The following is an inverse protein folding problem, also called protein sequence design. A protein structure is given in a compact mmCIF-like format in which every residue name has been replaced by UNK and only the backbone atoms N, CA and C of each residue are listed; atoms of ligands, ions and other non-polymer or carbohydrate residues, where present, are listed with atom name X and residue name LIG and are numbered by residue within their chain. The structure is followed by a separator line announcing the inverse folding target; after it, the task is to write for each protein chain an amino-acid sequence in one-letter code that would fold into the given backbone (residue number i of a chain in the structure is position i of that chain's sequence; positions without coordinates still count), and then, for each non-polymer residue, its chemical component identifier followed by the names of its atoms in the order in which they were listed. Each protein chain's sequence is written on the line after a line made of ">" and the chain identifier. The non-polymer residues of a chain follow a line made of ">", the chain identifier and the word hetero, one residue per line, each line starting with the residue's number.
data_IF_678906619305
#
_entry.id   IF_678906619305
#
_cell.length_a   1.000
_cell.length_b   1.000
_cell.length_c   1.000
_cell.angle_alpha   90.00
_cell.angle_beta   90.00
_cell.angle_gamma   90.00
#
_symmetry.space_group_name_H-M   'P 1'
#
loop_
_entity.id
_entity.type
_entity.pdbx_description
1 polymer ?
#
# COMPACT_ATOMS: atom_id res chain seq x y z
N UNK A 1 -1.79 6.87 24.16
CA UNK A 1 -2.50 7.64 22.58
C UNK A 1 -1.27 7.31 21.65
N UNK A 2 -0.19 7.59 21.74
CA UNK A 2 0.95 6.72 20.73
C UNK A 2 1.42 5.76 20.27
N UNK A 3 0.78 4.92 21.82
CA UNK A 3 0.50 3.09 22.02
C UNK A 3 -0.16 2.83 21.21
N UNK A 4 -1.15 3.52 20.97
CA UNK A 4 -2.58 2.68 20.71
C UNK A 4 -2.30 3.00 19.26
N UNK A 5 -2.27 4.19 19.16
CA UNK A 5 -1.99 4.49 17.24
C UNK A 5 -0.80 3.61 16.37
N UNK A 6 -0.01 3.06 16.92
CA UNK A 6 1.23 2.42 16.75
C UNK A 6 0.59 0.87 16.75
N UNK A 7 -0.34 0.46 17.60
CA UNK A 7 -0.85 -0.96 17.74
C UNK A 7 -1.65 -0.98 16.62
N UNK A 8 -2.68 0.21 16.26
CA UNK A 8 -3.61 -0.21 15.28
C UNK A 8 -2.88 -0.06 13.85
N UNK A 9 -1.78 0.79 13.72
CA UNK A 9 -1.39 0.65 12.59
C UNK A 9 -0.16 -0.77 12.43
N UNK A 10 -0.05 -1.32 13.51
CA UNK A 10 0.55 -2.62 13.08
C UNK A 10 -0.67 -3.73 12.97
N UNK A 11 -1.62 -3.59 13.43
CA UNK A 11 -2.65 -4.35 13.36
C UNK A 11 -3.36 -3.96 11.71
N UNK A 12 -3.74 -2.95 11.03
CA UNK A 12 -3.46 -2.84 9.76
C UNK A 12 -2.32 -3.12 8.74
N UNK A 13 -1.56 -3.22 9.03
CA UNK A 13 0.02 -4.19 8.46
C UNK A 13 -0.26 -5.53 7.92
N UNK A 14 -0.50 -6.34 9.27
CA UNK A 14 -0.73 -7.24 9.68
C UNK A 14 -2.01 -8.19 8.60
N UNK A 15 -3.19 -7.73 8.91
CA UNK A 15 -4.45 -7.76 8.25
C UNK A 15 -3.84 -7.41 6.87
N UNK A 16 -3.89 -6.57 6.91
CA UNK A 16 -3.14 -6.58 5.05
C UNK A 16 -1.90 -7.32 4.31
N UNK A 17 -1.08 -8.06 5.11
CA UNK A 17 -0.46 -8.79 4.66
C UNK A 17 -1.28 -9.83 4.46
N UNK A 18 -2.17 -10.36 5.54
CA UNK A 18 -2.98 -11.61 5.23
C UNK A 18 -3.55 -11.77 4.24
N UNK A 19 -4.46 -10.56 4.45
CA UNK A 19 -5.40 -10.34 2.89
C UNK A 19 -4.91 -10.66 1.63
N UNK A 20 -3.55 -9.80 1.53
CA UNK A 20 -2.53 -9.64 0.54
C UNK A 20 -1.80 -11.29 0.18
N UNK A 21 -1.55 -12.01 0.98
CA UNK A 21 -1.28 -13.60 0.91
C UNK A 21 -2.31 -14.32 0.60
N UNK A 22 -3.57 -14.26 0.93
CA UNK A 22 -4.72 -14.87 0.63
C UNK A 22 -5.37 -15.11 -0.66
N UNK A 23 -5.14 -13.81 -1.17
CA UNK A 23 -5.16 -13.28 -2.84
C UNK A 23 -4.34 -13.74 -3.78
N UNK A 24 -2.88 -13.31 -2.91
CA UNK A 24 -2.32 -14.21 -4.33
C UNK A 24 -1.89 -15.52 -4.36
N UNK A 25 -2.12 -16.12 -3.13
CA UNK A 25 -2.51 -17.68 -3.08
C UNK A 25 -3.78 -17.90 -3.65
N UNK A 26 -4.93 -16.88 -3.83
CA UNK A 26 -5.88 -17.91 -4.60
C UNK A 26 -5.31 -17.77 -5.98
N UNK A 27 -4.37 -16.29 -6.44
CA UNK A 27 -4.23 -15.85 -7.96
C UNK A 27 -3.03 -16.95 -8.54
N UNK A 28 -2.52 -17.44 -7.79
CA UNK A 28 -1.75 -18.74 -8.05
C UNK A 28 -2.75 -19.97 -8.20
N UNK A 29 -3.17 -20.14 -7.58
CA UNK A 29 -4.03 -21.37 -7.40
C UNK A 29 -5.21 -21.19 -9.39
N UNK A 30 -5.50 -20.06 -9.22
CA UNK A 30 -6.44 -19.94 -10.50
C UNK A 30 -5.35 -19.77 -11.76
N UNK A 31 -4.22 -19.76 -11.33
CA UNK A 31 -3.12 -19.93 -12.27
C UNK A 31 -2.97 -21.46 -12.83
N UNK A 32 -2.89 -22.35 -11.68
CA UNK A 32 -2.84 -23.78 -11.95
C UNK A 32 -3.96 -24.34 -12.90
N UNK A 33 -5.19 -24.04 -11.91
CA UNK A 33 -6.48 -24.88 -12.96
C UNK A 33 -6.55 -24.23 -14.00
N UNK A 34 -6.51 -23.06 -14.69
CA UNK A 34 -6.55 -22.69 -15.79
C UNK A 34 -5.11 -22.88 -16.76
N UNK A 35 -4.04 -23.48 -16.52
CA UNK A 35 -3.09 -24.44 -17.11
C UNK A 35 -3.90 -26.14 -16.85
N UNK A 36 -4.68 -26.22 -16.50
CA UNK A 36 -5.46 -28.04 -16.37
C UNK A 36 -4.55 -28.73 -15.61
N UNK A 37 -3.79 -28.03 -14.58
CA UNK A 37 -2.78 -28.97 -13.81
C UNK A 37 -4.04 -29.77 -12.75
N UNK A 38 -4.65 -28.56 -12.20
CA UNK A 38 -4.86 -29.22 -10.47
C UNK A 38 -6.91 -28.96 -11.46
N UNK A 39 -7.62 -29.43 -10.75
CA UNK A 39 -9.36 -29.49 -10.88
C UNK A 39 -10.04 -29.34 -9.34
N UNK A 40 -10.40 -28.03 -9.14
CA UNK A 40 -10.82 -27.31 -7.70
C UNK A 40 -11.92 -26.64 -7.40
N UNK A 41 -12.76 -27.43 -6.61
CA UNK A 41 -14.27 -26.59 -6.63
C UNK A 41 -14.26 -25.32 -5.71
N UNK A 42 -12.99 -24.36 -5.61
CA UNK A 42 -13.38 -23.21 -5.18
C UNK A 42 -12.98 -21.95 -5.33
N UNK A 43 -12.67 -22.24 -7.05
CA UNK A 43 -12.25 -21.04 -7.98
C UNK A 43 -13.23 -21.94 -9.21
N UNK A 44 -14.11 -20.49 -9.73
CA UNK A 44 -14.89 -20.75 -11.18
C UNK A 44 -14.30 -19.79 -11.64
N UNK A 45 -14.13 -19.98 -12.74
CA UNK A 45 -14.06 -19.53 -14.08
C UNK A 45 -15.39 -18.97 -14.67
N UNK A 46 -15.68 -17.59 -14.65
CA UNK A 46 -17.23 -17.34 -15.22
C UNK A 46 -16.70 -16.98 -16.78
N UNK A 47 -17.18 -17.07 -18.03
CA UNK A 47 -17.12 -16.27 -19.13
C UNK A 47 -18.05 -15.23 -18.59
N UNK A 48 -17.35 -13.77 -19.05
CA UNK A 48 -17.53 -12.36 -18.71
C UNK A 48 -17.96 -12.06 -20.68
N UNK A 49 -19.11 -12.68 -21.12
CA UNK A 49 -19.55 -12.47 -22.60
C UNK A 49 -19.40 -10.62 -22.56
N UNK A 50 -19.65 -10.20 -22.28
CA UNK A 50 -19.38 -8.66 -22.41
C UNK A 50 -18.08 -8.10 -22.56
N UNK A 51 -17.33 -8.28 -22.10
CA UNK A 51 -15.67 -8.00 -22.30
C UNK A 51 -14.75 -9.31 -23.13
N UNK A 52 -15.60 -10.58 -22.99
CA UNK A 52 -14.63 -11.56 -23.57
C UNK A 52 -13.65 -11.65 -23.06
N UNK A 53 -13.94 -11.90 -21.93
CA UNK A 53 -12.96 -11.86 -20.49
C UNK A 53 -13.20 -13.08 -19.55
N UNK A 54 -12.02 -13.56 -18.67
CA UNK A 54 -12.63 -14.57 -17.61
C UNK A 54 -12.41 -13.98 -16.24
N UNK A 55 -13.53 -14.12 -15.57
CA UNK A 55 -13.61 -13.58 -14.40
C UNK A 55 -13.34 -14.96 -13.63
N UNK A 56 -12.54 -14.24 -12.31
CA UNK A 56 -12.14 -15.00 -11.57
C UNK A 56 -12.99 -15.23 -10.16
N UNK A 57 -13.93 -16.05 -9.81
CA UNK A 57 -14.91 -15.55 -8.87
C UNK A 57 -13.76 -16.72 -7.41
N UNK A 58 -13.47 -15.88 -6.44
CA UNK A 58 -13.38 -16.79 -5.07
C UNK A 58 -14.45 -16.63 -4.38
N UNK A 59 -14.85 -18.18 -4.10
CA UNK A 59 -16.15 -18.24 -2.98
C UNK A 59 -15.25 -19.28 -1.35
N UNK A 60 -15.36 -17.92 -0.07
CA UNK A 60 -15.02 -19.09 0.72
C UNK A 60 -16.12 -19.21 1.64
N UNK A 61 -16.65 -19.87 1.57
CA UNK A 61 -17.99 -21.17 2.06
C UNK A 61 -17.57 -20.58 3.35
N UNK A 62 -17.38 -20.15 4.12
CA UNK A 62 -16.83 -19.60 5.65
C UNK A 62 -17.42 -18.28 5.61
N UNK A 63 -17.50 -17.05 4.48
CA UNK A 63 -17.82 -16.17 4.86
C UNK A 63 -18.54 -15.44 3.57
N UNK A 64 -18.94 -16.47 3.22
CA UNK A 64 -20.18 -15.67 1.31
C UNK A 64 -19.25 -15.05 0.91
N UNK A 65 -17.83 -14.66 0.81
CA UNK A 65 -17.31 -13.30 0.72
C UNK A 65 -17.15 -13.75 -0.85
N UNK A 66 -17.79 -13.31 -1.71
CA UNK A 66 -17.76 -13.37 -3.36
C UNK A 66 -16.82 -11.96 -3.62
N UNK A 67 -15.62 -12.77 -4.37
CA UNK A 67 -14.25 -11.67 -4.90
C UNK A 67 -14.12 -11.70 -6.37
N UNK A 68 -15.14 -11.37 -7.32
CA UNK A 68 -14.91 -11.31 -8.45
C UNK A 68 -13.51 -10.13 -9.10
N UNK A 69 -12.76 -11.34 -9.73
CA UNK A 69 -11.33 -10.14 -10.47
C UNK A 69 -11.55 -10.94 -11.81
N UNK A 70 -10.77 -9.75 -12.98
CA UNK A 70 -10.71 -9.71 -13.82
C UNK A 70 -9.40 -10.85 -14.86
N UNK A 71 -9.19 -11.83 -15.07
CA UNK A 71 -8.06 -12.36 -15.27
C UNK A 71 -7.37 -12.12 -17.08
N UNK A 72 -6.24 -11.72 -16.45
CA UNK A 72 -5.29 -11.32 -17.72
C UNK A 72 -4.28 -10.05 -16.68
N UNK A 73 -3.52 -9.18 -17.85
CA UNK A 73 -3.34 -8.16 -17.35
C UNK A 73 -3.12 -7.69 -15.64
N UNK A 74 -4.81 -7.46 -15.77
CA UNK A 74 -5.77 -6.46 -14.89
C UNK A 74 -5.14 -7.17 -13.30
N UNK A 75 -5.59 -8.56 -13.18
CA UNK A 75 -4.66 -9.16 -11.96
C UNK A 75 -3.46 -8.74 -11.77
N UNK A 76 -2.72 -8.74 -12.61
CA UNK A 76 -0.81 -7.97 -12.22
C UNK A 76 -1.15 -6.95 -11.74
N UNK A 77 -1.76 -6.04 -12.22
CA UNK A 77 -2.10 -4.68 -11.63
C UNK A 77 -2.47 -4.51 -10.40
N UNK A 78 -3.80 -5.34 -9.97
CA UNK A 78 -4.20 -5.48 -8.46
C UNK A 78 -3.14 -6.27 -7.92
N UNK A 79 -2.36 -7.55 -7.77
CA UNK A 79 -1.62 -7.58 -7.20
C UNK A 79 -0.49 -6.72 -6.71
N UNK A 80 0.27 -5.75 -7.97
CA UNK A 80 1.45 -4.93 -7.67
C UNK A 80 0.74 -3.58 -6.92
N UNK A 81 -0.69 -3.32 -6.99
CA UNK A 81 -1.14 -2.16 -5.75
C UNK A 81 -1.31 -2.55 -4.55
N UNK A 82 -1.70 -4.11 -4.18
CA UNK A 82 -1.63 -4.88 -3.08
C UNK A 82 -0.16 -4.53 -2.41
N UNK A 83 0.62 -5.37 -3.16
CA UNK A 83 2.23 -5.27 -2.95
C UNK A 83 2.31 -3.66 -2.57
N UNK A 84 2.37 -2.48 -3.59
CA UNK A 84 2.49 -1.15 -3.07
C UNK A 84 1.88 -0.77 -1.61
N UNK A 85 0.92 -1.11 -1.32
CA UNK A 85 0.16 -0.97 -0.01
C UNK A 85 0.52 -1.83 0.88
N UNK A 86 0.82 -2.96 0.73
CA UNK A 86 1.93 -4.01 2.21
C UNK A 86 2.26 -2.96 2.35
N UNK A 87 3.48 -2.62 1.68
CA UNK A 87 4.68 -1.85 1.54
C UNK A 87 4.20 -0.50 2.51
N UNK A 88 3.30 0.15 1.94
CA UNK A 88 3.06 1.25 2.74
C UNK A 88 2.55 1.11 3.87
N UNK A 89 1.98 0.15 4.63
CA UNK A 89 1.33 -0.22 5.52
C UNK A 89 2.66 -0.37 6.35
N UNK A 90 4.02 -1.34 6.00
CA UNK A 90 5.14 -1.95 6.76
C UNK A 90 5.78 -0.25 7.12
N UNK A 91 5.88 0.60 6.23
CA UNK A 91 6.35 1.82 6.99
C UNK A 91 5.39 2.53 7.38
N UNK A 92 4.89 2.79 7.33
CA UNK A 92 3.45 3.52 8.23
C UNK A 92 3.53 2.89 9.65
N UNK A 93 3.68 1.74 9.71
CA UNK A 93 3.63 1.37 11.16
C UNK A 93 5.47 1.24 11.61
N UNK A 94 6.43 1.65 11.00
CA UNK A 94 7.89 2.24 11.23
C UNK A 94 7.48 2.98 11.43
N UNK A 95 7.07 4.32 10.83
CA UNK A 95 7.09 5.77 11.03
C UNK A 95 6.04 5.54 12.12
N UNK A 96 4.98 4.88 12.86
CA UNK A 96 4.66 5.65 14.48
C UNK A 96 5.38 4.59 15.62
N UNK A 97 6.19 3.60 15.04
CA UNK A 97 7.30 3.34 15.98
C UNK A 97 8.49 4.31 16.46
N UNK A 98 8.30 5.39 15.53
CA UNK A 98 10.09 6.41 15.87
C UNK A 98 9.12 7.11 17.32
N UNK A 99 7.91 7.55 17.71
CA UNK A 99 6.78 8.26 18.65
C UNK A 99 6.92 7.11 19.68
N UNK A 100 7.07 6.10 19.85
CA UNK A 100 7.03 4.81 21.01
C UNK A 100 8.73 4.93 21.52
N UNK A 101 9.45 4.90 20.23
CA UNK A 101 11.16 4.82 20.89
C UNK A 101 11.31 5.34 22.09
N UNK A 102 12.90 5.56 22.75
CA UNK A 102 13.00 5.95 23.58
C UNK A 102 14.11 7.42 22.65
N UNK A 103 15.08 6.75 21.36
CA UNK A 103 15.60 7.64 20.96
C UNK A 103 14.80 7.97 19.28
N UNK A 104 15.06 9.15 19.53
CA UNK A 104 14.34 9.65 17.99
C UNK A 104 15.30 10.12 17.08
N UNK A 105 16.05 10.75 17.49
CA UNK A 105 17.34 11.46 16.24
C UNK A 105 18.85 10.41 16.56
N UNK A 106 17.73 9.40 15.56
CA UNK A 106 19.33 8.38 14.95
C UNK A 106 18.91 8.40 13.36
N UNK A 107 20.50 8.29 12.55
CA UNK A 107 19.89 7.73 11.66
C UNK A 107 19.18 6.67 10.92
N UNK A 108 18.97 6.04 11.65
CA UNK A 108 17.89 5.04 11.31
C UNK A 108 16.14 5.39 11.26
N UNK A 109 16.48 6.22 11.93
CA UNK A 109 14.83 7.00 12.13
C UNK A 109 14.87 8.05 10.95
N UNK A 110 15.64 8.81 10.34
CA UNK A 110 16.03 9.56 9.18
C UNK A 110 15.60 8.95 8.26
N UNK A 111 16.54 7.77 7.32
CA UNK A 111 15.76 6.90 6.97
C UNK A 111 14.46 6.39 6.42
N UNK A 112 14.17 5.66 7.87
CA UNK A 112 12.83 5.09 7.60
C UNK A 112 11.63 6.69 7.25
N UNK A 113 12.06 7.60 8.05
CA UNK A 113 10.95 9.11 7.51
C UNK A 113 11.08 9.45 6.29
N UNK A 114 12.12 9.12 5.86
CA UNK A 114 12.64 9.29 3.88
C UNK A 114 12.05 8.66 3.50
N UNK A 115 11.97 6.84 3.73
CA UNK A 115 11.29 5.99 2.82
C UNK A 115 10.12 6.38 2.98
N UNK A 116 9.19 6.65 3.76
CA UNK A 116 8.13 7.05 4.26
C UNK A 116 7.48 8.07 2.79
N UNK A 117 8.57 9.00 3.20
CA UNK A 117 8.46 10.13 2.67
C UNK A 117 8.24 9.84 1.13
N UNK A 118 9.48 9.17 0.74
CA UNK A 118 9.43 8.65 -0.85
C UNK A 118 8.04 7.81 -1.47
N UNK A 119 7.75 7.13 -0.57
CA UNK A 119 6.24 6.48 -0.88
C UNK A 119 5.02 7.26 -1.36
N UNK A 120 5.18 8.30 -0.16
CA UNK A 120 4.07 9.25 -0.08
C UNK A 120 4.18 9.87 -1.61
N UNK A 121 5.22 10.59 -1.91
CA UNK A 121 5.34 11.04 -3.44
C UNK A 121 5.17 10.30 -4.54
N UNK A 122 5.55 8.69 -4.59
CA UNK A 122 5.54 8.03 -5.56
C UNK A 122 3.79 7.68 -5.74
N UNK A 123 3.09 7.60 -4.70
CA UNK A 123 1.52 7.50 -4.53
C UNK A 123 0.97 8.79 -4.95
N UNK A 124 1.37 9.66 -4.94
CA UNK A 124 1.16 11.47 -5.08
C UNK A 124 1.48 11.47 -6.60
N UNK A 125 1.95 10.94 -6.91
CA UNK A 125 2.40 11.18 -8.66
C UNK A 125 1.82 10.17 -9.59
N UNK A 126 1.57 8.44 -8.95
CA UNK A 126 0.48 8.03 -9.96
C UNK A 126 -0.81 8.05 -9.84
N UNK A 127 -1.01 9.12 -8.97
CA UNK A 127 -2.79 9.50 -8.82
C UNK A 127 -3.04 10.83 -9.46
N UNK A 128 -1.92 11.39 -9.75
CA UNK A 128 -1.77 12.82 -10.44
C UNK A 128 -1.45 12.24 -11.85
N UNK A 129 -0.76 11.86 -12.25
CA UNK A 129 -0.60 10.94 -13.79
C UNK A 129 -2.35 10.46 -14.23
N UNK A 130 -2.72 10.00 -13.36
CA UNK A 130 -4.11 8.96 -13.40
C UNK A 130 -5.12 10.51 -13.53
N UNK A 131 -4.93 11.64 -12.73
CA UNK A 131 -5.64 12.67 -13.05
C UNK A 131 -5.68 13.63 -14.43
N UNK A 132 -4.71 13.64 -14.49
CA UNK A 132 -3.59 14.41 -15.69
C UNK A 132 -4.59 13.17 -17.11
N UNK A 133 -4.14 11.92 -16.78
CA UNK A 133 -4.67 11.18 -18.03
C UNK A 133 -6.10 11.13 -18.21
N UNK A 134 -6.70 11.62 -17.00
CA UNK A 134 -8.22 11.21 -17.35
C UNK A 134 -8.71 12.68 -17.85
N UNK A 135 -8.44 13.50 -17.12
CA UNK A 135 -8.29 14.76 -18.06
C UNK A 135 -8.22 15.06 -19.85
N UNK A 136 -7.13 14.90 -20.29
CA UNK A 136 -6.89 14.64 -21.24
C UNK A 136 -7.87 14.06 -22.20
N UNK A 137 -8.17 12.76 -21.65
CA UNK A 137 -8.89 12.12 -22.83
C UNK A 137 -10.68 12.20 -22.46
N UNK A 138 -10.78 13.65 -21.73
CA UNK A 138 -12.20 13.96 -21.45
C UNK A 138 -12.96 12.99 -20.86
N UNK A 139 -12.65 12.07 -20.29
CA UNK A 139 -13.21 11.26 -18.95
C UNK A 139 -13.76 11.93 -18.35
N UNK A 140 -14.74 11.50 -17.46
CA UNK A 140 -15.23 12.04 -15.68
C UNK A 140 -14.21 12.04 -15.02
N UNK A 141 -13.38 13.31 -14.73
CA UNK A 141 -12.53 13.17 -13.02
C UNK A 141 -13.34 12.36 -12.19
N UNK A 142 -12.53 11.52 -11.78
CA UNK A 142 -12.80 10.51 -10.79
C UNK A 142 -12.69 11.56 -9.35
N UNK A 143 -13.52 12.31 -8.45
CA UNK A 143 -13.19 13.54 -7.33
C UNK A 143 -12.29 12.41 -6.12
N UNK A 144 -12.29 11.95 -5.96
CA UNK A 144 -11.69 10.71 -5.07
C UNK A 144 -10.75 9.91 -5.34
N UNK A 145 -9.96 10.45 -6.57
CA UNK A 145 -8.76 9.57 -6.92
C UNK A 145 -7.65 10.91 -6.48
N UNK A 146 -8.63 12.21 -7.27
CA UNK A 146 -8.01 13.73 -7.08
C UNK A 146 -7.70 13.74 -5.22
N UNK A 147 -8.80 13.54 -4.64
CA UNK A 147 -8.65 13.83 -3.32
C UNK A 147 -7.46 13.10 -2.30
N UNK A 148 -7.14 11.98 -3.15
CA UNK A 148 -6.05 10.55 -2.35
C UNK A 148 -4.96 10.99 -2.66
N UNK A 149 -4.56 11.50 -4.19
CA UNK A 149 -3.14 11.91 -4.42
C UNK A 149 -2.78 13.03 -3.68
N UNK A 150 -4.12 14.03 -3.53
CA UNK A 150 -3.62 15.31 -2.61
C UNK A 150 -3.58 15.11 -1.30
N UNK A 151 -4.12 14.40 -0.58
CA UNK A 151 -3.45 13.60 0.83
C UNK A 151 -2.06 12.61 0.64
N UNK A 152 -1.63 12.27 0.04
CA UNK A 152 -0.33 11.65 -0.45
C UNK A 152 0.22 12.98 -0.45
N UNK A 153 0.38 13.83 -0.67
CA UNK A 153 1.29 15.00 -1.24
C UNK A 153 1.09 16.15 -0.33
N UNK A 154 0.01 16.13 0.64
CA UNK A 154 -0.22 16.87 2.18
C UNK A 154 0.94 15.90 2.53
N UNK A 155 1.38 14.86 3.42
CA UNK A 155 1.68 13.75 3.86
C UNK A 155 3.15 13.88 3.41
N UNK A 156 3.50 13.60 2.54
CA UNK A 156 5.09 14.07 1.99
C UNK A 156 5.45 15.22 2.07
N UNK A 157 4.92 16.32 2.40
CA UNK A 157 5.70 17.92 2.12
C UNK A 157 5.39 17.62 4.22
N UNK A 158 4.35 17.59 4.75
CA UNK A 158 4.46 17.11 6.41
C UNK A 158 5.57 16.53 6.84
N UNK A 159 6.19 14.98 6.07
CA UNK A 159 6.85 14.05 6.33
C UNK A 159 8.45 14.84 6.02
N UNK A 160 8.74 15.51 4.82
CA UNK A 160 10.07 16.05 4.74
C UNK A 160 10.20 17.40 5.58
N UNK A 161 8.95 18.47 6.05
CA UNK A 161 9.44 19.32 7.24
C UNK A 161 9.76 18.27 8.56
N UNK A 162 9.30 17.43 8.89
CA UNK A 162 9.58 16.37 10.01
C UNK A 162 10.66 16.00 10.16
N UNK A 163 11.16 15.45 8.77
CA UNK A 163 12.41 14.14 8.43
C UNK A 163 13.65 15.27 8.48
N UNK A 164 13.39 17.00 8.11
CA UNK A 164 14.66 17.80 8.48
C UNK A 164 14.55 18.70 9.77
N UNK A 165 13.12 18.58 11.09
CA UNK A 165 13.63 18.88 12.09
C UNK A 165 14.33 17.56 13.07
N UNK A 166 14.20 16.31 12.66
CA UNK A 166 14.88 15.14 13.38
C UNK A 166 16.37 15.73 12.46
N UNK A 167 16.61 15.64 11.41
CA UNK A 167 17.91 15.86 10.82
C UNK A 167 18.99 16.74 11.89
N UNK A 168 18.61 17.63 12.09
CA UNK A 168 18.47 19.51 12.93
C UNK A 168 18.94 18.48 14.22
N UNK A 169 17.99 17.70 14.74
CA UNK A 169 18.26 17.66 16.17
C UNK A 169 19.13 16.26 16.30
N UNK A 170 19.54 15.71 15.58
CA UNK A 170 20.64 14.82 15.06
C UNK A 170 21.72 15.39 15.62
N UNK A 171 22.30 16.46 14.75
CA UNK A 171 23.51 17.52 14.46
C UNK A 171 23.44 17.66 15.58
N UNK A 172 22.52 18.42 16.44
CA UNK A 172 22.53 19.20 17.68
C UNK A 172 23.24 18.38 18.79
N UNK A 173 22.51 16.97 18.88
CA UNK A 173 23.07 16.22 19.82
C UNK A 173 24.08 15.29 19.36
N UNK A 174 24.66 15.41 18.08
CA UNK A 174 26.23 15.59 18.09
C UNK A 174 27.03 16.23 18.33
N UNK A 175 27.08 17.25 18.28
CA UNK A 175 27.17 18.80 18.82
C UNK A 175 27.93 18.40 20.15
N UNK A 176 26.53 18.16 21.15
CA UNK A 176 26.39 18.48 22.40
C UNK A 176 26.93 17.11 22.66
N UNK A 177 26.99 15.91 22.36
CA UNK A 177 28.14 14.73 22.63
C UNK A 177 29.06 14.43 22.76
N UNK A 178 29.91 15.31 21.66
CA UNK A 178 31.06 16.41 21.31
C UNK A 178 31.71 17.02 22.51
N UNK A 179 30.91 18.06 23.49
CA UNK A 179 31.45 18.47 24.07
C UNK A 179 31.63 18.83 25.68
N UNK A 180 31.18 17.81 26.01
CA UNK A 180 30.87 16.64 27.20
C UNK A 180 32.08 15.78 27.48
#
# INVERSE_FOLDING_TARGET
>A
MKNLIYHLSRIFFYGFCLFAGLLTFGCVLALFENAEIIDWTFINFESNEVANMKLLIFELALFSLRIELQFGMILLFILLALYFYAYYFFTLKDFFNLFVKEKVFEDVSIDKLQTFNKLNYYAGFVFLGRAIYTFVNKDQLDGELVIIGAIHFVIALLLYYYTDLVRKGLKIQNENDLTI
#
